data_IF_133779985841
#
_entry.id   IF_133779985841
#
_cell.length_a   1.000
_cell.length_b   1.000
_cell.length_c   1.000
_cell.angle_alpha   90.00
_cell.angle_beta   90.00
_cell.angle_gamma   90.00
#
_symmetry.space_group_name_H-M   'P 1'
#
loop_
_entity.id
_entity.type
_entity.pdbx_description
1 polymer ?
#
# COMPACT_ATOMS: atom_id res chain seq x y z
N UNK A 1 2.62 -4.17 36.69
CA UNK A 1 3.54 -5.07 35.72
C UNK A 1 3.49 -4.29 34.45
N UNK A 2 4.82 -3.66 34.09
CA UNK A 2 5.05 -3.11 32.87
C UNK A 2 5.25 -4.11 31.73
N UNK A 3 3.93 -4.68 30.91
CA UNK A 3 4.30 -4.88 29.52
C UNK A 3 5.52 -4.44 28.62
N UNK A 4 6.60 -4.47 28.65
CA UNK A 4 7.78 -3.53 28.26
C UNK A 4 7.57 -4.85 26.84
N UNK A 5 7.31 -4.28 26.01
CA UNK A 5 7.29 -5.12 24.44
C UNK A 5 8.87 -5.95 24.34
N UNK A 6 9.46 -6.85 24.17
CA UNK A 6 10.44 -7.47 23.94
C UNK A 6 10.77 -6.81 22.64
N UNK A 7 12.17 -5.85 22.57
CA UNK A 7 12.96 -4.90 21.57
C UNK A 7 12.82 -6.76 20.62
N UNK A 8 13.02 -7.51 20.40
CA UNK A 8 13.89 -8.19 19.99
C UNK A 8 12.05 -8.48 19.18
N UNK A 9 10.90 -8.68 19.40
CA UNK A 9 9.54 -8.91 18.91
C UNK A 9 9.39 -7.65 17.77
N UNK A 10 9.69 -6.30 18.12
CA UNK A 10 9.31 -5.32 17.46
C UNK A 10 10.51 -5.34 16.15
N UNK A 11 11.42 -5.75 16.51
CA UNK A 11 12.63 -6.37 15.39
C UNK A 11 12.60 -7.57 13.94
N UNK A 12 11.65 -8.39 14.83
CA UNK A 12 11.30 -9.57 13.64
C UNK A 12 9.46 -9.23 13.24
N UNK A 13 8.92 -8.69 13.72
CA UNK A 13 7.74 -7.77 13.25
C UNK A 13 8.54 -6.92 11.80
N UNK A 14 9.19 -6.19 12.17
CA UNK A 14 9.79 -5.44 10.99
C UNK A 14 10.49 -5.66 10.42
N UNK A 15 11.49 -6.94 10.82
CA UNK A 15 11.89 -8.11 9.25
C UNK A 15 11.06 -8.45 8.52
N UNK A 16 9.97 -9.20 8.88
CA UNK A 16 8.77 -9.89 8.50
C UNK A 16 8.14 -8.85 7.53
N UNK A 17 7.98 -7.49 8.02
CA UNK A 17 7.06 -6.64 7.47
C UNK A 17 8.41 -6.25 5.93
N UNK A 18 9.27 -5.70 6.24
CA UNK A 18 10.81 -5.81 4.86
C UNK A 18 11.02 -6.93 3.89
N UNK A 19 10.77 -7.90 4.52
CA UNK A 19 10.99 -9.19 3.45
C UNK A 19 9.40 -9.17 2.76
N UNK A 20 8.37 -9.03 3.09
CA UNK A 20 6.80 -8.86 2.26
C UNK A 20 6.87 -7.31 1.59
N UNK A 21 7.41 -6.37 2.15
CA UNK A 21 7.95 -5.10 1.16
C UNK A 21 8.88 -5.31 -0.15
N UNK A 22 9.90 -6.29 0.00
CA UNK A 22 11.23 -6.56 -0.96
C UNK A 22 10.68 -7.62 -1.81
N UNK A 23 9.53 -8.32 -1.59
CA UNK A 23 9.20 -9.74 -2.15
C UNK A 23 10.51 -10.65 -2.41
N UNK A 24 11.69 -10.37 -1.24
CA UNK A 24 13.19 -10.84 -1.38
C UNK A 24 13.40 -12.45 -0.72
N UNK A 25 12.12 -13.03 -0.48
CA UNK A 25 12.24 -14.03 0.16
C UNK A 25 11.28 -15.27 -0.15
N UNK A 26 11.60 -16.28 -0.91
CA UNK A 26 10.84 -17.69 -0.57
C UNK A 26 9.56 -18.26 -0.26
N UNK A 27 8.76 -17.20 0.01
CA UNK A 27 7.22 -17.43 0.36
C UNK A 27 6.94 -16.83 -0.52
N UNK A 28 5.29 -17.26 -0.96
CA UNK A 28 4.33 -17.13 -1.87
C UNK A 28 3.31 -16.37 -0.96
N UNK A 29 3.73 -14.97 -1.66
CA UNK A 29 3.06 -13.10 -0.39
C UNK A 29 1.76 -14.43 -0.25
N UNK A 30 1.47 -14.11 0.71
CA UNK A 30 -0.23 -14.31 1.06
C UNK A 30 -0.88 -12.76 0.82
N UNK A 31 -1.58 -12.74 -0.38
CA UNK A 31 -2.08 -11.65 -0.93
C UNK A 31 -3.40 -11.83 -0.21
N UNK A 32 -3.86 -10.26 0.51
CA UNK A 32 -5.53 -10.29 0.97
C UNK A 32 -6.50 -10.84 0.08
N UNK A 33 -7.32 -11.19 0.98
CA UNK A 33 -8.17 -12.03 0.11
C UNK A 33 -8.86 -11.16 -0.87
N UNK A 34 -9.28 -11.04 -2.15
CA UNK A 34 -9.76 -9.39 -2.74
C UNK A 34 -8.75 -8.97 -3.06
N UNK A 35 -7.19 -8.73 -3.33
CA UNK A 35 -6.56 -8.16 -3.96
C UNK A 35 -5.84 -8.95 -4.90
N UNK A 36 -6.22 -8.46 -6.11
CA UNK A 36 -5.44 -9.37 -7.11
C UNK A 36 -3.99 -9.16 -7.45
N UNK A 37 -2.76 -9.95 -7.52
CA UNK A 37 -1.78 -9.67 -7.77
C UNK A 37 -1.35 -9.30 -8.78
N UNK A 38 -2.10 -9.05 -10.12
CA UNK A 38 -1.76 -8.71 -11.13
C UNK A 38 -1.63 -7.02 -11.28
N UNK A 39 -1.07 -6.10 -12.01
CA UNK A 39 -1.39 -5.16 -12.39
C UNK A 39 -2.48 -4.39 -12.92
N UNK A 40 -3.69 -4.73 -12.52
CA UNK A 40 -4.97 -4.88 -13.07
C UNK A 40 -5.57 -3.86 -12.37
N UNK A 41 -6.17 -2.65 -12.91
CA UNK A 41 -6.51 -1.56 -12.84
C UNK A 41 -7.80 -1.71 -11.50
N UNK A 42 -8.18 -2.67 -11.14
CA UNK A 42 -9.14 -2.71 -10.20
C UNK A 42 -7.97 -3.36 -8.75
N UNK A 43 -6.68 -3.84 -8.60
CA UNK A 43 -6.10 -3.69 -8.18
C UNK A 43 -5.56 -2.58 -7.31
N UNK A 44 -4.99 -1.43 -7.85
CA UNK A 44 -4.99 -0.43 -7.76
C UNK A 44 -6.21 0.67 -7.22
N UNK A 45 -7.47 0.12 -7.84
CA UNK A 45 -8.44 1.17 -6.96
C UNK A 45 -8.70 0.28 -5.29
N UNK A 46 -8.79 -0.83 -5.25
CA UNK A 46 -9.04 -1.64 -3.68
C UNK A 46 -7.39 -1.12 -3.18
N UNK A 47 -6.60 -1.00 -3.37
CA UNK A 47 -5.70 -0.10 -2.58
C UNK A 47 -5.96 1.24 -2.01
N UNK A 48 -6.13 2.06 -3.22
CA UNK A 48 -6.67 3.27 -2.87
C UNK A 48 -8.37 3.02 -1.85
N UNK A 49 -9.20 2.31 -1.97
CA UNK A 49 -9.97 2.46 -0.88
C UNK A 49 -9.24 1.61 0.53
N UNK A 50 -8.48 0.98 0.40
CA UNK A 50 -7.43 0.43 1.82
C UNK A 50 -6.89 1.61 2.76
N UNK A 51 -6.18 2.52 1.66
CA UNK A 51 -6.01 3.63 2.10
C UNK A 51 -6.46 5.28 2.96
N UNK A 52 -7.75 4.80 2.05
CA UNK A 52 -8.93 6.04 2.82
C UNK A 52 -9.10 5.16 4.00
N UNK A 53 -9.73 3.30 4.37
CA UNK A 53 -9.67 3.12 5.77
C UNK A 53 -8.70 3.11 6.97
N UNK A 54 -7.41 3.44 6.19
CA UNK A 54 -6.32 4.01 6.94
C UNK A 54 -6.50 5.22 7.27
N UNK A 55 -7.03 6.46 6.88
CA UNK A 55 -6.75 7.48 7.12
C UNK A 55 -7.69 7.80 8.35
N UNK A 56 -9.20 6.57 8.33
CA UNK A 56 -10.07 6.34 9.38
C UNK A 56 -9.60 6.42 10.72
N UNK A 57 -8.61 4.96 10.12
CA UNK A 57 -7.83 4.75 11.47
C UNK A 57 -6.93 5.53 12.52
N UNK A 58 -6.04 6.18 11.42
CA UNK A 58 -4.94 7.12 11.82
C UNK A 58 -5.83 8.35 12.66
N UNK A 59 -6.81 9.03 12.42
CA UNK A 59 -7.79 9.94 12.88
C UNK A 59 -8.42 9.40 14.58
N UNK A 60 -8.90 8.09 14.36
CA UNK A 60 -9.52 8.05 15.34
C UNK A 60 -8.74 7.55 16.23
N UNK A 61 -6.78 7.09 15.96
CA UNK A 61 -6.23 6.87 17.08
C UNK A 61 -5.19 7.94 17.33
N UNK A 62 -5.41 9.38 16.66
CA UNK A 62 -5.05 10.06 17.58
C UNK A 62 -4.48 11.67 16.50
N UNK A 63 -4.02 12.14 16.60
CA UNK A 63 -3.66 13.78 15.93
C UNK A 63 -2.52 13.39 14.76
N UNK A 64 -2.24 12.11 14.07
CA UNK A 64 -1.48 11.73 13.10
C UNK A 64 -1.77 12.42 11.93
N UNK A 65 -1.50 13.74 12.09
CA UNK A 65 -2.30 14.54 10.74
C UNK A 65 -0.85 14.57 9.49
N UNK A 66 0.62 13.99 9.70
CA UNK A 66 0.93 13.95 8.95
C UNK A 66 0.94 12.84 8.06
N UNK A 67 0.68 11.55 8.99
CA UNK A 67 0.44 10.38 8.16
C UNK A 67 -0.58 10.64 7.38
N UNK A 68 -2.17 11.02 7.85
CA UNK A 68 -3.33 11.27 6.95
C UNK A 68 -2.90 11.56 6.06
N UNK A 69 -2.10 13.31 5.76
CA UNK A 69 -1.83 13.68 4.50
C UNK A 69 -1.08 13.16 3.52
N UNK A 70 0.03 12.01 3.78
CA UNK A 70 0.96 11.23 3.49
C UNK A 70 0.12 10.39 2.82
N UNK A 71 -0.74 9.20 3.51
CA UNK A 71 -1.91 8.30 3.16
C UNK A 71 -2.78 9.17 1.53
N UNK A 72 -3.32 10.25 2.46
CA UNK A 72 -4.49 10.93 1.56
C UNK A 72 -3.65 10.78 -0.17
N UNK A 73 -2.19 11.12 -0.10
CA UNK A 73 -1.47 11.22 -1.65
C UNK A 73 -1.35 10.27 -2.01
N UNK A 74 -1.16 9.31 -1.25
CA UNK A 74 -1.51 7.58 -1.40
C UNK A 74 -2.88 7.54 -2.30
N UNK A 75 -3.69 7.43 -1.68
CA UNK A 75 -4.79 7.38 -2.23
C UNK A 75 -5.00 8.25 -3.51
N UNK A 76 -4.62 9.44 -3.87
CA UNK A 76 -4.46 10.04 -4.99
C UNK A 76 -4.03 9.30 -6.20
N UNK A 77 -2.80 9.09 -6.01
CA UNK A 77 -2.15 8.25 -6.58
C UNK A 77 -1.94 7.06 -7.29
N UNK A 78 -2.92 6.66 -6.36
CA UNK A 78 -3.32 4.29 -6.81
C UNK A 78 -4.21 4.93 -7.61
N UNK A 79 -5.78 6.41 -7.24
CA UNK A 79 -6.88 6.09 -7.98
C UNK A 79 -6.25 6.49 -9.47
N UNK A 80 -5.54 7.42 -10.04
CA UNK A 80 -4.91 7.83 -10.87
C UNK A 80 -4.41 6.98 -11.73
N UNK A 81 -3.40 5.79 -10.82
CA UNK A 81 -2.84 4.91 -11.36
C UNK A 81 -3.74 3.92 -11.96
N UNK A 82 -4.78 3.67 -11.35
CA UNK A 82 -6.33 2.83 -11.73
C UNK A 82 -6.97 2.96 -13.36
N UNK A 83 -6.97 4.60 -12.89
CA UNK A 83 -8.03 5.10 -13.68
C UNK A 83 -7.23 5.34 -15.25
N UNK A 84 -5.60 5.56 -15.43
CA UNK A 84 -4.82 5.30 -16.34
C UNK A 84 -4.64 3.56 -16.98
N UNK A 85 -4.54 2.46 -15.95
CA UNK A 85 -4.31 1.66 -16.37
C UNK A 85 -6.11 0.94 -17.08
N UNK A 86 -7.49 1.34 -16.62
CA UNK A 86 -8.68 1.14 -17.15
C UNK A 86 -8.46 1.53 -18.40
N UNK A 87 -7.64 2.89 -18.84
CA UNK A 87 -7.84 3.45 -20.02
C UNK A 87 -6.72 2.58 -20.72
N UNK A 88 -5.39 2.49 -20.23
CA UNK A 88 -4.34 1.79 -20.91
C UNK A 88 -4.54 0.50 -21.26
N UNK A 89 -5.40 0.12 -21.19
CA UNK A 89 -5.69 -1.21 -22.01
C UNK A 89 -5.10 -1.31 -23.61
N UNK A 90 -4.76 -0.45 -24.09
CA UNK A 90 -4.45 0.09 -25.41
C UNK A 90 -3.16 0.48 -25.20
N UNK A 91 -2.66 1.03 -24.40
CA UNK A 91 -1.38 2.66 -24.27
C UNK A 91 -0.45 2.84 -22.96
N UNK A 92 -0.48 1.59 -22.09
CA UNK A 92 0.70 1.77 -20.72
C UNK A 92 1.56 1.62 -21.09
N UNK A 93 2.74 2.14 -22.16
CA UNK A 93 3.71 2.28 -22.39
C UNK A 93 4.30 3.70 -22.77
N UNK A 94 2.93 4.62 -22.90
CA UNK A 94 3.29 5.87 -23.47
C UNK A 94 3.27 6.96 -21.91
N UNK A 95 2.34 6.40 -20.93
CA UNK A 95 2.58 6.95 -19.38
C UNK A 95 4.15 6.63 -18.70
N UNK A 96 4.65 5.85 -18.97
CA UNK A 96 6.05 5.54 -18.56
C UNK A 96 7.50 7.00 -19.25
N UNK A 97 6.98 7.01 -19.97
CA UNK A 97 8.19 8.06 -20.66
C UNK A 97 7.88 9.28 -20.32
N UNK A 98 6.40 9.56 -19.94
CA UNK A 98 5.96 11.40 -19.25
C UNK A 98 6.61 11.28 -17.50
N UNK A 99 6.98 10.71 -17.20
CA UNK A 99 7.83 10.77 -15.57
C UNK A 99 9.35 10.69 -15.50
N UNK A 100 10.10 10.77 -16.84
CA UNK A 100 11.67 10.44 -16.57
C UNK A 100 12.01 11.74 -17.09
#
# INVERSE_FOLDING_TARGET
MCNRSDPTDILESLERAQDAFKMAGRGRAEFEEGISADDDWKTQLTKACRLIEVTDTLQAQGDYYTAVIEVSFGTIERSIEAYALAMSNDELQDFKDLLC
#
